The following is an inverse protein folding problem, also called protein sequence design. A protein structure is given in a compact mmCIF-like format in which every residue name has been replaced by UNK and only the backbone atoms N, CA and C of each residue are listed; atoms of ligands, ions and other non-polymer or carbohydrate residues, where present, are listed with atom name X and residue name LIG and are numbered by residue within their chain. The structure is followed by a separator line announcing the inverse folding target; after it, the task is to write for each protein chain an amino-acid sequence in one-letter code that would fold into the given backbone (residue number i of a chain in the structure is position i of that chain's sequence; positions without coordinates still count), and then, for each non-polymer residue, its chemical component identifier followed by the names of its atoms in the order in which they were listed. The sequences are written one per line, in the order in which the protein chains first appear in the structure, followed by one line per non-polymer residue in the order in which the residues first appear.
data_IF_189610251936
#
_entry.id   IF_189610251936
#
_cell.length_a   1.000
_cell.length_b   1.000
_cell.length_c   1.000
_cell.angle_alpha   90.00
_cell.angle_beta   90.00
_cell.angle_gamma   90.00
#
_symmetry.space_group_name_H-M   'P 1'
#
loop_
_entity.id
_entity.type
_entity.pdbx_description
1 polymer ?
#
# COMPACT_ATOMS: atom_id res chain seq x y z
N UNK A 1 22.07 21.91 13.26
CA UNK A 1 22.95 21.01 12.55
C UNK A 1 24.30 20.43 12.95
N UNK A 2 24.83 21.44 13.51
CA UNK A 2 26.56 21.02 14.04
C UNK A 2 26.06 19.65 15.32
N UNK A 3 25.08 19.58 15.87
CA UNK A 3 24.58 18.27 17.00
C UNK A 3 24.30 17.09 15.98
N UNK A 4 24.65 16.76 14.86
CA UNK A 4 24.51 15.74 13.96
C UNK A 4 26.21 15.27 13.50
N UNK A 5 27.05 16.50 13.48
CA UNK A 5 27.91 15.90 13.02
C UNK A 5 28.83 15.54 14.17
N UNK A 6 28.60 15.24 15.28
CA UNK A 6 29.26 15.02 16.64
C UNK A 6 29.28 13.28 16.93
N UNK A 7 28.59 12.43 15.77
CA UNK A 7 28.12 11.36 16.30
C UNK A 7 28.37 10.83 15.33
N UNK A 8 29.22 10.51 14.09
CA UNK A 8 29.26 10.20 13.00
C UNK A 8 29.88 8.87 12.82
N UNK A 9 30.02 8.36 14.17
CA UNK A 9 30.64 6.81 14.06
C UNK A 9 29.30 5.72 14.17
N UNK A 10 27.99 6.50 13.75
CA UNK A 10 27.00 5.39 13.58
C UNK A 10 26.41 5.48 12.38
N UNK A 11 26.42 4.73 10.87
CA UNK A 11 26.20 4.99 9.61
C UNK A 11 24.54 5.06 9.40
N UNK A 12 24.17 4.87 10.01
CA UNK A 12 22.58 5.90 10.37
C UNK A 12 22.40 7.65 10.11
N UNK A 13 23.35 8.09 10.33
CA UNK A 13 23.64 10.10 10.29
C UNK A 13 24.26 10.03 9.21
N UNK A 14 24.56 9.07 8.07
CA UNK A 14 24.89 9.66 6.90
C UNK A 14 24.24 9.45 6.41
N UNK A 15 22.71 8.68 6.20
CA UNK A 15 21.42 8.63 6.33
C UNK A 15 20.62 9.35 6.14
N UNK A 16 20.71 10.39 6.96
CA UNK A 16 19.60 11.13 7.64
C UNK A 16 20.43 12.58 6.81
N UNK A 17 21.34 12.79 7.08
CA UNK A 17 22.14 14.19 6.25
C UNK A 17 21.75 13.95 4.96
N UNK A 18 22.01 12.61 4.24
CA UNK A 18 21.35 12.48 2.75
C UNK A 18 19.65 12.56 2.76
N UNK A 19 19.50 12.57 3.01
CA UNK A 19 17.79 12.73 3.42
C UNK A 19 17.59 14.06 3.20
N UNK A 20 18.34 14.57 4.13
CA UNK A 20 17.97 16.59 4.13
C UNK A 20 18.60 16.68 2.86
N UNK A 21 19.57 16.62 2.07
CA UNK A 21 19.79 17.12 0.91
C UNK A 21 18.97 16.41 0.18
N UNK A 22 18.65 15.09 -0.07
CA UNK A 22 17.15 15.10 -1.18
C UNK A 22 16.21 15.79 -1.11
N UNK A 23 16.02 15.71 0.34
CA UNK A 23 14.16 16.72 0.66
C UNK A 23 15.19 18.50 0.40
N UNK A 24 16.13 18.87 0.48
CA UNK A 24 16.56 20.19 -0.05
C UNK A 24 16.57 20.53 -1.16
N UNK A 25 16.65 19.39 -2.09
CA UNK A 25 16.41 19.27 -3.82
C UNK A 25 15.42 19.60 -4.72
N UNK A 26 14.06 19.28 -3.35
CA UNK A 26 12.70 19.55 -3.50
C UNK A 26 12.23 21.19 -3.70
N UNK A 27 13.56 22.18 -2.78
CA UNK A 27 12.68 23.42 -3.30
C UNK A 27 12.08 24.06 -2.20
N UNK A 28 10.80 24.72 -2.05
CA UNK A 28 10.36 25.52 -1.25
C UNK A 28 9.47 24.77 -0.19
N UNK A 29 9.13 24.02 -0.31
CA UNK A 29 8.40 22.77 0.52
C UNK A 29 9.41 22.38 1.32
N UNK A 30 10.78 21.78 1.48
CA UNK A 30 11.87 21.38 2.41
C UNK A 30 11.78 21.96 3.62
N UNK A 31 11.31 23.09 4.12
CA UNK A 31 10.59 23.02 5.05
C UNK A 31 9.90 22.82 6.17
N UNK A 32 8.76 22.20 5.44
CA UNK A 32 7.75 21.63 5.97
C UNK A 32 7.91 19.99 6.44
N UNK A 33 8.49 19.48 5.00
CA UNK A 33 9.09 18.42 5.66
C UNK A 33 10.18 17.83 6.60
N UNK A 34 10.80 18.94 7.74
CA UNK A 34 12.15 18.66 8.11
C UNK A 34 11.43 17.98 9.35
N UNK A 35 10.66 18.59 10.41
CA UNK A 35 9.85 17.31 10.93
C UNK A 35 9.45 16.03 10.95
N UNK A 36 9.17 16.02 9.80
CA UNK A 36 8.68 14.34 9.69
C UNK A 36 10.08 13.06 9.07
N UNK A 37 11.41 14.05 8.48
CA UNK A 37 12.60 13.56 8.12
C UNK A 37 12.96 12.70 9.02
N UNK A 38 12.76 13.22 10.76
CA UNK A 38 13.19 12.69 12.16
C UNK A 38 12.94 11.47 12.09
N UNK A 39 10.99 11.23 12.11
CA UNK A 39 10.42 10.81 12.18
C UNK A 39 10.87 9.68 11.19
N UNK A 40 10.77 9.77 10.00
CA UNK A 40 11.10 8.52 8.99
C UNK A 40 12.57 8.04 9.24
N UNK A 41 13.61 8.77 9.75
CA UNK A 41 14.80 8.46 9.56
C UNK A 41 15.02 7.39 10.63
N UNK A 42 14.22 7.68 12.31
CA UNK A 42 13.88 6.97 13.00
C UNK A 42 13.32 5.38 12.59
N UNK A 43 12.16 5.53 11.48
CA UNK A 43 11.75 4.58 11.27
C UNK A 43 12.39 3.60 10.23
N UNK A 44 13.13 4.16 9.16
CA UNK A 44 14.23 3.52 8.31
C UNK A 44 15.50 3.09 9.41
N UNK A 45 15.74 3.30 10.37
CA UNK A 45 16.80 2.92 11.26
C UNK A 45 16.52 1.57 12.21
N UNK A 46 15.28 1.49 12.02
CA UNK A 46 14.18 0.49 12.82
C UNK A 46 14.09 -1.00 12.12
N UNK A 47 14.26 -1.13 10.81
CA UNK A 47 13.98 -1.20 9.80
C UNK A 47 15.59 -1.85 8.67
N UNK A 48 15.39 -2.95 8.48
CA UNK A 48 16.74 -3.35 7.07
C UNK A 48 16.59 -2.20 6.01
N UNK A 49 16.82 -1.15 6.12
CA UNK A 49 16.34 -0.66 4.94
C UNK A 49 17.88 0.13 4.61
N UNK A 50 17.92 0.15 3.14
CA UNK A 50 19.64 1.09 2.72
C UNK A 50 18.86 1.71 1.79
N UNK A 51 20.24 2.62 1.95
CA UNK A 51 20.08 3.88 1.23
C UNK A 51 19.54 3.63 -0.06
N UNK A 52 20.16 2.76 -0.97
CA UNK A 52 19.59 2.78 -2.38
C UNK A 52 18.02 2.30 -2.85
N UNK A 53 17.42 1.80 -1.23
CA UNK A 53 15.92 1.48 -1.78
C UNK A 53 15.47 2.51 -1.55
N UNK A 54 16.31 3.45 -0.47
CA UNK A 54 15.00 4.66 -0.28
C UNK A 54 15.56 5.53 -1.03
N UNK A 55 16.27 5.92 -2.19
CA UNK A 55 16.51 7.09 -3.29
C UNK A 55 15.79 6.08 -4.55
N UNK A 56 15.48 4.80 -4.61
CA UNK A 56 14.66 4.08 -5.69
C UNK A 56 13.26 4.48 -5.10
N UNK A 57 12.76 3.99 -3.60
CA UNK A 57 11.55 4.66 -3.75
C UNK A 57 10.78 6.06 -3.40
N UNK A 58 12.13 6.64 -3.93
CA UNK A 58 11.73 8.51 -3.39
C UNK A 58 11.96 8.46 -4.97
N UNK A 59 12.36 8.58 -5.98
CA UNK A 59 12.38 8.69 -7.40
C UNK A 59 11.05 7.78 -8.02
N UNK A 60 10.71 6.59 -7.82
CA UNK A 60 9.32 6.14 -8.01
C UNK A 60 7.95 7.10 -7.31
N UNK A 61 7.98 7.00 -6.45
CA UNK A 61 6.59 7.70 -5.65
C UNK A 61 7.29 9.16 -4.64
N UNK A 62 8.17 9.63 -5.18
CA UNK A 62 7.77 10.76 -4.03
C UNK A 62 8.82 10.65 -2.92
N UNK A 63 9.68 11.91 -2.60
CA UNK A 63 10.40 11.91 -1.59
C UNK A 63 9.10 12.09 -0.26
N UNK A 64 7.66 13.06 -0.67
CA UNK A 64 6.84 13.12 0.34
C UNK A 64 5.97 11.39 0.90
N UNK A 65 6.60 10.84 0.56
CA UNK A 65 5.85 9.48 0.57
C UNK A 65 6.61 8.47 1.34
N UNK A 66 8.08 9.25 1.47
CA UNK A 66 8.82 8.46 2.35
C UNK A 66 8.57 7.88 3.13
N UNK A 67 7.17 8.16 4.60
CA UNK A 67 6.92 8.10 5.58
C UNK A 67 6.40 6.54 5.67
N UNK A 68 6.08 6.66 4.10
CA UNK A 68 4.78 5.15 3.76
C UNK A 68 6.37 4.12 3.40
N UNK A 69 7.25 4.01 3.48
CA UNK A 69 8.56 3.30 2.86
C UNK A 69 8.17 1.75 3.49
N UNK A 70 8.05 1.73 4.67
CA UNK A 70 7.96 0.72 5.36
C UNK A 70 6.69 0.01 5.54
N UNK A 71 5.60 0.69 5.48
CA UNK A 71 4.24 0.01 4.64
C UNK A 71 4.24 -0.37 3.48
N UNK A 72 4.83 -0.02 2.46
CA UNK A 72 5.03 -0.33 1.45
C UNK A 72 5.62 -1.86 1.17
N UNK A 73 6.74 -1.55 1.82
CA UNK A 73 7.79 -2.91 1.73
C UNK A 73 6.67 -3.65 2.26
N UNK A 74 5.97 -3.66 3.66
CA UNK A 74 5.22 -4.70 4.38
C UNK A 74 4.22 -5.25 3.03
N UNK A 75 3.41 -4.64 2.62
CA UNK A 75 2.25 -4.69 1.83
C UNK A 75 3.18 -5.45 0.03
N UNK A 76 4.19 -5.31 0.15
CA UNK A 76 5.24 -5.88 -1.19
C UNK A 76 5.23 -7.18 -0.70
N UNK A 77 6.04 -7.60 0.59
CA UNK A 77 6.46 -8.75 1.36
C UNK A 77 5.07 -9.18 1.23
N UNK A 78 4.01 -9.30 1.67
CA UNK A 78 2.64 -9.93 1.91
C UNK A 78 1.87 -9.90 0.43
N UNK A 79 1.45 -9.51 -0.18
CA UNK A 79 0.94 -9.61 -1.27
C UNK A 79 1.88 -9.69 -2.74
N UNK A 80 2.28 -9.23 -3.15
CA UNK A 80 3.42 -9.05 -4.39
C UNK A 80 3.58 -7.30 -4.25
N UNK A 81 4.17 -7.09 -6.07
CA UNK A 81 4.62 -5.50 -6.09
C UNK A 81 3.72 -5.37 -6.95
N UNK A 82 2.72 -6.37 -7.66
CA UNK A 82 1.70 -5.94 -8.92
C UNK A 82 0.88 -6.11 -8.26
N UNK A 83 0.59 -6.37 -6.81
CA UNK A 83 -0.86 -5.91 -6.57
C UNK A 83 -0.84 -4.82 -5.86
N UNK A 84 0.27 -4.61 -5.08
CA UNK A 84 0.68 -3.19 -4.63
C UNK A 84 0.20 -2.33 -5.29
N UNK A 85 1.07 -2.27 -6.62
CA UNK A 85 1.47 -1.58 -7.92
C UNK A 85 -0.51 -1.36 -8.30
N UNK A 86 -1.21 -2.16 -8.47
CA UNK A 86 -2.54 -1.52 -8.90
C UNK A 86 -3.58 -1.07 -7.52
N UNK A 87 -2.68 -1.27 -6.59
CA UNK A 87 -3.87 -0.76 -4.96
C UNK A 87 -3.97 0.64 -5.04
N UNK A 88 -2.32 0.89 -5.36
CA UNK A 88 -1.98 2.43 -5.61
C UNK A 88 -2.24 3.08 -6.30
N UNK A 89 -2.75 2.65 -7.31
CA UNK A 89 -3.80 3.38 -8.77
C UNK A 89 -5.27 3.63 -8.10
N UNK A 90 -5.71 2.96 -7.30
CA UNK A 90 -7.10 2.84 -6.82
C UNK A 90 -7.35 3.39 -5.56
N UNK A 91 -6.73 3.57 -4.63
CA UNK A 91 -6.33 3.80 -3.13
C UNK A 91 -5.34 4.94 -3.13
N UNK A 92 -4.35 5.50 -3.53
CA UNK A 92 -2.90 5.69 -3.02
C UNK A 92 -2.16 5.50 -1.78
N UNK A 93 -1.25 6.41 -1.76
CA UNK A 93 -0.21 5.83 -0.65
C UNK A 93 -0.56 5.53 0.65
N UNK A 94 -1.66 7.00 0.93
CA UNK A 94 -1.77 6.80 2.53
C UNK A 94 -2.77 6.18 2.83
N UNK A 95 -3.19 4.75 2.06
CA UNK A 95 -3.99 3.44 2.69
C UNK A 95 -2.67 2.47 2.92
N UNK A 96 -1.55 2.62 2.27
CA UNK A 96 -1.06 1.58 2.30
C UNK A 96 -0.54 0.71 2.90
N UNK A 97 -0.74 0.85 4.34
CA UNK A 97 -0.48 0.46 5.51
C UNK A 97 -1.69 -0.85 5.50
N UNK A 98 -3.29 -0.29 5.24
CA UNK A 98 -4.61 -1.03 5.14
C UNK A 98 -4.27 -2.57 3.71
N UNK A 99 -3.52 -2.03 3.13
CA UNK A 99 -3.80 -3.08 1.91
C UNK A 99 -3.66 -3.98 2.20
N UNK A 100 -2.56 -5.16 3.18
CA UNK A 100 -2.94 -6.61 3.56
C UNK A 100 -4.14 -7.31 3.79
N UNK A 101 -5.14 -5.77 4.55
CA UNK A 101 -6.03 -6.25 5.36
C UNK A 101 -7.55 -6.12 4.36
N UNK A 102 -7.04 -5.13 3.17
CA UNK A 102 -7.84 -4.95 2.57
C UNK A 102 -8.00 -6.01 1.38
N UNK A 103 -7.01 -6.46 1.19
CA UNK A 103 -7.11 -7.71 -0.51
C UNK A 103 -7.82 -8.59 0.18
N UNK A 104 -8.60 -9.20 -0.67
CA UNK A 104 -9.80 -10.75 -0.74
C UNK A 104 -9.31 -11.66 -1.58
N UNK A 105 -8.48 -11.18 -2.44
CA UNK A 105 -8.13 -12.37 -3.20
C UNK A 105 -7.79 -11.69 -5.04
N UNK A 106 -7.72 -12.74 -5.73
CA UNK A 106 -7.62 -12.70 -7.12
C UNK A 106 -8.67 -13.39 -7.82
N UNK A 107 -9.25 -12.74 -8.62
CA UNK A 107 -10.45 -13.43 -9.16
C UNK A 107 -10.85 -12.54 -11.17
N UNK A 108 -10.91 -13.84 -11.22
CA UNK A 108 -11.11 -13.52 -12.76
C UNK A 108 -12.12 -12.35 -12.92
N UNK A 109 -13.31 -12.41 -12.33
CA UNK A 109 -14.59 -11.20 -12.50
C UNK A 109 -14.78 -11.05 -11.17
N UNK A 110 -15.56 -9.17 -11.45
CA UNK A 110 -16.59 -9.33 -10.06
C UNK A 110 -17.79 -10.22 -9.44
N UNK A 111 -18.21 -11.03 -11.18
CA UNK A 111 -18.98 -11.94 -10.84
C UNK A 111 -18.45 -13.16 -10.11
N UNK A 112 -17.60 -13.91 -10.28
CA UNK A 112 -16.39 -14.79 -9.90
C UNK A 112 -16.41 -14.71 -8.33
N UNK A 113 -15.58 -13.59 -8.09
CA UNK A 113 -15.73 -12.69 -6.41
C UNK A 113 -17.05 -13.52 -5.59
N UNK A 114 -18.51 -12.88 -6.43
CA UNK A 114 -19.34 -12.37 -5.72
C UNK A 114 -19.90 -14.35 -5.75
N UNK A 115 -20.02 -15.56 -6.54
CA UNK A 115 -20.14 -16.18 -6.16
C UNK A 115 -19.20 -16.93 -5.19
N UNK A 116 -17.85 -16.60 -4.93
CA UNK A 116 -17.13 -17.34 -3.88
C UNK A 116 -17.64 -16.93 -2.78
N UNK A 117 -17.73 -15.73 -2.28
CA UNK A 117 -17.93 -15.20 -1.04
C UNK A 117 -19.66 -15.35 -0.63
N UNK A 118 -20.48 -15.58 -1.60
CA UNK A 118 -21.91 -16.32 -1.29
C UNK A 118 -21.73 -17.52 -0.62
N UNK A 119 -20.81 -18.15 -1.69
CA UNK A 119 -20.72 -19.79 -1.00
C UNK A 119 -20.22 -19.90 0.14
N UNK A 120 -19.16 -19.31 0.29
CA UNK A 120 -18.56 -19.06 1.74
C UNK A 120 -19.19 -18.94 2.44
N UNK A 121 -20.05 -18.05 2.71
CA UNK A 121 -21.19 -17.14 3.78
C UNK A 121 -22.20 -17.92 3.68
N UNK A 122 -23.11 -18.54 2.67
CA UNK A 122 -24.34 -19.34 2.66
C UNK A 122 -24.08 -20.17 2.18
N UNK A 123 -25.08 -21.48 2.82
CA UNK A 123 -25.07 -22.59 1.95
C UNK A 123 -26.26 -22.66 1.05
N UNK A 124 -25.41 -22.69 -0.30
CA UNK A 124 -26.25 -22.86 -1.54
C UNK A 124 -26.86 -23.93 -2.06
N UNK A 125 -26.49 -25.24 -0.97
CA UNK A 125 -27.39 -26.17 -1.07
C UNK A 125 -28.49 -26.23 -0.83
N UNK A 126 -29.21 -25.04 -0.07
CA UNK A 126 -30.20 -25.49 0.38
C UNK A 126 -31.61 -24.84 -1.21
N UNK A 127 -30.68 -23.83 -1.94
CA UNK A 127 -31.45 -23.49 -3.25
C UNK A 127 -32.27 -24.56 -3.53
N UNK A 128 -33.13 -24.42 -4.34
CA UNK A 128 -33.60 -25.33 -5.49
C UNK A 128 -32.71 -25.33 -6.71
N UNK A 129 -33.11 -26.41 -7.44
CA UNK A 129 -32.40 -26.65 -8.58
C UNK A 129 -32.36 -25.97 -9.75
N UNK A 130 -33.42 -25.55 -9.81
CA UNK A 130 -34.03 -24.48 -10.61
C UNK A 130 -33.59 -22.96 -10.66
N UNK A 131 -33.07 -22.64 -9.50
CA UNK A 131 -32.52 -21.21 -9.00
C UNK A 131 -31.67 -20.96 -9.67
N UNK A 132 -31.35 -20.23 -10.13
CA UNK A 132 -30.02 -19.19 -11.11
C UNK A 132 -30.04 -18.28 -10.42
N UNK A 133 -28.66 -17.72 -10.07
CA UNK A 133 -28.10 -16.88 -9.52
C UNK A 133 -27.49 -15.87 -10.81
N UNK A 134 -27.58 -14.82 -10.98
CA UNK A 134 -27.27 -13.88 -11.36
C UNK A 134 -26.22 -13.21 -10.80
N UNK A 135 -24.36 -13.75 -11.11
CA UNK A 135 -23.53 -13.14 -10.08
C UNK A 135 -22.91 -12.32 -10.60
N UNK A 136 -23.23 -11.60 -11.56
CA UNK A 136 -22.82 -10.20 -12.35
C UNK A 136 -23.79 -9.23 -11.88
N UNK A 137 -25.37 -9.60 -12.01
CA UNK A 137 -25.67 -8.38 -11.31
C UNK A 137 -25.79 -8.26 -9.67
N UNK A 138 -25.38 -9.34 -9.27
CA UNK A 138 -25.16 -9.75 -7.48
C UNK A 138 -24.06 -8.90 -7.27
N UNK A 139 -22.73 -8.51 -8.36
CA UNK A 139 -21.58 -8.03 -8.14
C UNK A 139 -22.29 -6.47 -8.36
N UNK A 140 -22.78 -5.82 -9.31
CA UNK A 140 -23.18 -4.83 -9.88
C UNK A 140 -24.05 -3.94 -9.04
N UNK A 141 -25.04 -4.94 -8.24
CA UNK A 141 -25.92 -4.27 -7.65
C UNK A 141 -25.18 -3.94 -6.23
N UNK A 142 -24.87 -5.13 -5.83
CA UNK A 142 -24.70 -5.69 -4.01
C UNK A 142 -23.22 -5.01 -3.95
N UNK A 143 -22.06 -5.77 -4.26
CA UNK A 143 -20.74 -5.78 -3.78
C UNK A 143 -19.73 -5.08 -4.15
N UNK A 144 -20.24 -4.31 -5.73
CA UNK A 144 -19.39 -3.57 -6.41
C UNK A 144 -19.41 -2.36 -5.54
N UNK A 145 -20.39 -2.04 -4.42
CA UNK A 145 -20.32 -0.98 -3.40
C UNK A 145 -19.40 -0.53 -2.15
N UNK A 146 -18.87 -2.40 -1.62
CA UNK A 146 -18.24 -2.23 -0.91
C UNK A 146 -17.04 -3.11 -1.03
N UNK A 147 -16.61 -3.32 -2.64
CA UNK A 147 -15.59 -4.09 -3.00
C UNK A 147 -14.98 -3.59 -4.30
N UNK A 148 -13.59 -3.09 -4.71
CA UNK A 148 -13.13 -2.62 -5.63
C UNK A 148 -11.99 -4.16 -6.43
N UNK A 149 -12.34 -4.33 -7.56
CA UNK A 149 -11.60 -4.92 -8.56
C UNK A 149 -11.06 -4.67 -9.69
N UNK A 150 -9.62 -4.66 -9.74
CA UNK A 150 -8.88 -4.18 -9.95
C UNK A 150 -8.71 -4.92 -12.06
N UNK A 151 -8.56 -3.65 -12.79
CA UNK A 151 -7.73 -4.38 -13.81
C UNK A 151 -7.19 -6.32 -14.20
N UNK A 152 -6.24 -6.56 -13.60
CA UNK A 152 -5.51 -7.60 -13.25
C UNK A 152 -6.89 -9.03 -12.31
N UNK A 153 -7.62 -8.18 -11.62
CA UNK A 153 -8.73 -8.89 -11.17
C UNK A 153 -8.32 -9.16 -9.40
N UNK A 154 -7.47 -8.02 -8.96
CA UNK A 154 -7.63 -8.39 -7.47
C UNK A 154 -8.17 -7.23 -6.90
N UNK A 155 -9.07 -8.30 -5.50
CA UNK A 155 -10.42 -7.68 -4.95
C UNK A 155 -9.81 -7.00 -4.02
N UNK A 156 -10.31 -6.26 -3.50
CA UNK A 156 -10.01 -5.01 -1.90
C UNK A 156 -11.48 -4.35 -1.79
N UNK A 157 -11.32 -4.86 -0.08
CA UNK A 157 -12.74 -4.04 0.85
C UNK A 157 -12.30 -2.56 0.36
N UNK A 158 -13.39 -2.28 -0.05
CA UNK A 158 -12.97 -0.75 0.02
C UNK A 158 -14.11 0.33 0.87
N UNK A 159 -14.56 -0.53 2.08
CA UNK A 159 -14.98 0.04 3.30
C UNK A 159 -14.68 -0.55 4.39
N UNK A 160 -12.92 0.20 4.23
CA UNK A 160 -12.43 0.12 5.41
C UNK A 160 -12.01 1.26 6.13
#
# INVERSE_FOLDING_TARGET
MTSLSTNWQTPWINNVNWLIDLVNDLGDHATDYITDIRSIADQLLEGDTIRDEVEEFADTHGVHNLMFLQDYKTAVEELSESIVEEFLEDFGMDMIEHAPEMYQGEYYSGADFAESIVSDCYDTRDYPTWVQVDWEKTWDYALSYDYTITDSGYVFNSNY
#
